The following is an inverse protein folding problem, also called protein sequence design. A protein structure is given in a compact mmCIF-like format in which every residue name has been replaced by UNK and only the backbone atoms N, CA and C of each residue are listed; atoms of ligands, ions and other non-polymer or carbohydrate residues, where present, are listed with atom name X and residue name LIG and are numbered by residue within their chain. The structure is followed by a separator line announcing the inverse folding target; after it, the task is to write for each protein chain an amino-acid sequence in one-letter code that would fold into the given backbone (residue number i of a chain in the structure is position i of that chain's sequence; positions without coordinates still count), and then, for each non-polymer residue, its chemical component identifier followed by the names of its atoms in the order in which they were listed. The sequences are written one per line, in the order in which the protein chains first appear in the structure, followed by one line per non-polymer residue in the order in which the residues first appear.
data_IF_866930207145
#
_entry.id   IF_866930207145
#
_cell.length_a   1.000
_cell.length_b   1.000
_cell.length_c   1.000
_cell.angle_alpha   90.00
_cell.angle_beta   90.00
_cell.angle_gamma   90.00
#
_symmetry.space_group_name_H-M   'P 1'
#
loop_
_entity.id
_entity.type
_entity.pdbx_description
1 polymer ?
#
# COMPACT_ATOMS: atom_id res chain seq x y z
N UNK A 1 -17.47 17.55 -1.80
CA UNK A 1 -17.48 18.09 -0.44
C UNK A 1 -16.03 18.83 -0.22
N UNK A 2 -14.82 18.25 -0.22
CA UNK A 2 -13.66 18.16 -0.40
C UNK A 2 -13.13 19.79 -0.87
N UNK A 3 -13.64 20.09 -2.00
CA UNK A 3 -13.53 21.12 -2.83
C UNK A 3 -14.32 22.06 -2.17
N UNK A 4 -15.43 22.21 -1.50
CA UNK A 4 -16.02 23.18 -0.69
C UNK A 4 -15.51 23.13 0.47
N UNK A 5 -15.17 22.32 0.90
CA UNK A 5 -14.63 22.37 2.07
C UNK A 5 -13.28 23.04 2.76
N UNK A 6 -12.25 23.32 1.14
CA UNK A 6 -11.37 24.13 1.22
C UNK A 6 -11.26 25.19 1.03
N UNK A 7 -12.44 25.81 0.45
CA UNK A 7 -12.65 26.99 -0.23
C UNK A 7 -12.20 27.18 -1.41
N UNK A 8 -12.06 26.19 -2.44
CA UNK A 8 -11.20 26.11 -3.04
C UNK A 8 -12.36 26.17 -4.94
N UNK A 9 -11.93 27.11 -5.67
CA UNK A 9 -12.72 27.26 -6.90
C UNK A 9 -12.12 25.76 -7.53
N UNK A 10 -13.05 25.22 -9.33
CA UNK A 10 -12.50 24.25 -9.58
C UNK A 10 -11.11 23.98 -10.27
N UNK A 11 -10.57 25.67 -10.55
CA UNK A 11 -9.31 25.46 -11.22
C UNK A 11 -8.13 25.55 -10.01
N UNK A 12 -8.70 26.01 -8.96
CA UNK A 12 -7.80 26.01 -7.79
C UNK A 12 -7.60 24.05 -7.34
N UNK A 13 -8.75 23.76 -7.41
CA UNK A 13 -9.29 22.60 -7.17
C UNK A 13 -8.38 21.37 -7.89
N UNK A 14 -8.39 22.07 -9.19
CA UNK A 14 -7.59 21.05 -10.45
C UNK A 14 -6.40 21.04 -10.93
N UNK A 15 -5.75 21.75 -9.96
CA UNK A 15 -4.38 22.58 -10.37
C UNK A 15 -2.84 21.74 -9.87
N UNK A 16 -3.39 21.17 -8.49
CA UNK A 16 -2.76 19.73 -8.03
C UNK A 16 -3.86 19.25 -6.90
N UNK A 17 -3.48 17.65 -6.56
CA UNK A 17 -4.25 17.22 -5.70
C UNK A 17 -4.29 17.48 -4.42
N UNK A 18 -5.80 17.40 -4.04
CA UNK A 18 -5.80 17.80 -2.21
C UNK A 18 -6.27 16.85 -1.57
N UNK A 19 -6.82 15.86 -2.43
CA UNK A 19 -7.36 14.34 -2.16
C UNK A 19 -6.46 13.47 -2.62
N UNK A 20 -6.29 11.62 -1.78
CA UNK A 20 -6.15 10.59 -2.52
C UNK A 20 -7.32 9.76 -2.47
N UNK A 21 -7.66 8.81 -3.34
CA UNK A 21 -8.30 7.70 -3.48
C UNK A 21 -7.31 6.34 -3.42
N UNK A 22 -8.04 5.24 -3.05
CA UNK A 22 -7.02 3.81 -3.43
C UNK A 22 -8.43 2.80 -3.73
N UNK A 23 -7.72 2.47 -4.44
CA UNK A 23 -8.50 1.16 -5.62
C UNK A 23 -7.62 0.27 -5.79
N UNK A 24 -8.38 -0.86 -5.84
CA UNK A 24 -7.66 -2.53 -5.61
C UNK A 24 -8.16 -3.09 -7.00
N UNK A 25 -7.01 -3.60 -7.18
CA UNK A 25 -7.79 -4.76 -8.59
C UNK A 25 -8.00 -5.89 -7.66
N UNK A 26 -8.89 -6.55 -8.33
CA UNK A 26 -10.06 -7.85 -7.95
C UNK A 26 -9.20 -8.82 -8.45
N UNK A 27 -7.71 -9.16 -7.90
CA UNK A 27 -6.53 -10.20 -8.38
C UNK A 27 -7.18 -11.90 -8.14
N UNK A 28 -7.00 -12.48 -9.71
CA UNK A 28 -6.31 -11.93 -10.71
C UNK A 28 -6.84 -11.52 -11.58
N UNK A 29 -5.90 -10.14 -12.02
CA UNK A 29 -5.72 -9.35 -13.51
C UNK A 29 -7.24 -9.20 -13.95
N UNK A 30 -7.89 -8.66 -12.93
CA UNK A 30 -8.92 -7.87 -12.89
C UNK A 30 -9.42 -6.36 -12.10
N UNK A 31 -10.04 -5.57 -12.85
CA UNK A 31 -10.28 -4.30 -12.21
C UNK A 31 -12.40 -4.09 -12.10
N UNK A 32 -12.42 -4.15 -11.02
CA UNK A 32 -13.58 -3.97 -11.22
C UNK A 32 -14.55 -2.64 -11.23
N UNK A 33 -15.86 -2.40 -11.83
CA UNK A 33 -16.35 -1.45 -12.96
C UNK A 33 -16.39 -0.23 -11.45
N UNK A 34 -16.97 -0.39 -9.87
CA UNK A 34 -16.47 0.47 -8.86
C UNK A 34 -15.06 1.57 -8.61
N UNK A 35 -14.63 0.41 -8.50
CA UNK A 35 -12.74 0.77 -8.14
C UNK A 35 -12.89 1.54 -9.88
N UNK A 36 -12.93 1.43 -11.07
CA UNK A 36 -12.35 2.01 -11.95
C UNK A 36 -13.30 3.16 -12.27
N UNK A 37 -14.60 2.81 -11.74
CA UNK A 37 -15.48 4.26 -11.84
C UNK A 37 -14.98 5.44 -10.90
N UNK A 38 -14.96 4.77 -9.93
CA UNK A 38 -13.68 6.30 -8.48
C UNK A 38 -12.92 6.59 -8.72
N UNK A 39 -11.91 6.29 -9.56
CA UNK A 39 -10.54 6.42 -9.86
C UNK A 39 -10.29 7.10 -11.39
N UNK A 40 -11.45 6.76 -12.37
CA UNK A 40 -11.48 7.73 -13.25
C UNK A 40 -11.99 9.06 -13.00
N UNK A 41 -12.88 9.33 -11.86
CA UNK A 41 -13.43 10.23 -11.16
C UNK A 41 -12.42 10.93 -10.83
N UNK A 42 -12.00 10.51 -10.02
CA UNK A 42 -11.08 11.30 -9.20
C UNK A 42 -9.16 11.84 -10.07
N UNK A 43 -8.99 11.07 -11.14
CA UNK A 43 -7.99 11.57 -12.01
C UNK A 43 -8.56 12.52 -13.39
N UNK A 44 -9.96 12.74 -13.38
CA UNK A 44 -10.41 13.31 -14.53
C UNK A 44 -10.15 14.95 -13.14
N UNK A 45 -10.38 14.82 -12.20
CA UNK A 45 -9.91 15.98 -11.21
C UNK A 45 -8.88 16.42 -10.97
N UNK A 46 -7.75 15.46 -11.51
CA UNK A 46 -6.23 15.84 -11.17
C UNK A 46 -5.87 15.17 -9.98
N UNK A 47 -6.85 14.05 -9.04
CA UNK A 47 -6.88 13.85 -7.68
C UNK A 47 -5.95 12.95 -7.63
N UNK A 48 -4.94 12.45 -6.95
CA UNK A 48 -4.29 11.44 -6.53
C UNK A 48 -5.09 9.98 -6.45
N UNK A 49 -4.25 9.00 -7.20
CA UNK A 49 -5.42 7.79 -7.33
C UNK A 49 -3.71 6.46 -6.71
N UNK A 50 -4.00 5.94 -5.48
CA UNK A 50 -3.16 4.81 -5.23
C UNK A 50 -4.03 3.76 -5.84
N UNK A 51 -2.96 2.80 -6.60
CA UNK A 51 -3.48 1.71 -7.64
C UNK A 51 -2.96 0.48 -6.56
N UNK A 52 -3.46 -0.38 -5.86
CA UNK A 52 -2.96 -1.13 -4.87
C UNK A 52 -3.78 -2.54 -5.64
N UNK A 53 -3.03 -3.84 -6.28
CA UNK A 53 -3.33 -5.03 -6.94
C UNK A 53 -2.92 -5.44 -5.60
N UNK A 54 -4.14 -6.80 -5.14
CA UNK A 54 -4.03 -7.07 -3.34
C UNK A 54 -3.84 -8.53 -4.19
N UNK A 55 -3.09 -9.04 -3.66
CA UNK A 55 -2.46 -10.49 -4.00
C UNK A 55 -1.59 -11.56 -2.96
N UNK A 56 -2.44 -12.70 -2.92
CA UNK A 56 -1.92 -13.58 -2.24
C UNK A 56 -1.68 -14.40 -2.15
N UNK A 57 -0.20 -14.96 -2.45
CA UNK A 57 0.34 -15.65 -3.34
C UNK A 57 0.26 -17.12 -2.79
N UNK A 58 -0.48 -18.14 -3.70
CA UNK A 58 -1.19 -19.10 -3.21
C UNK A 58 -2.46 -19.46 -3.10
N UNK A 59 -3.47 -18.36 -3.39
CA UNK A 59 -4.79 -17.79 -3.76
C UNK A 59 -5.07 -16.95 -4.97
N UNK A 60 -4.95 -15.79 -4.86
CA UNK A 60 -5.02 -14.69 -6.04
C UNK A 60 -3.82 -14.46 -6.71
N UNK A 61 -2.82 -14.92 -6.64
CA UNK A 61 -1.54 -14.88 -7.35
C UNK A 61 -0.98 -16.52 -7.66
N UNK A 62 -0.07 -16.51 -8.41
CA UNK A 62 1.28 -17.72 -8.34
C UNK A 62 1.53 -17.42 -7.26
N UNK A 63 2.25 -19.52 -6.30
CA UNK A 63 2.96 -18.96 -5.40
C UNK A 63 3.96 -19.04 -5.31
N UNK A 64 4.52 -18.97 -6.44
CA UNK A 64 6.15 -17.95 -6.38
C UNK A 64 6.65 -16.52 -6.11
N UNK A 65 7.10 -15.94 -5.38
CA UNK A 65 7.08 -14.72 -4.82
C UNK A 65 7.23 -13.81 -6.95
N UNK A 66 8.36 -14.41 -7.71
CA UNK A 66 8.09 -13.65 -8.84
C UNK A 66 6.82 -13.72 -9.79
N UNK A 67 6.16 -14.88 -10.09
CA UNK A 67 4.93 -15.12 -10.59
C UNK A 67 3.83 -14.03 -9.68
N UNK A 68 4.16 -13.55 -8.91
CA UNK A 68 3.00 -12.97 -7.78
C UNK A 68 3.47 -11.42 -8.14
N UNK A 69 4.67 -10.89 -8.39
CA UNK A 69 4.88 -9.43 -8.26
C UNK A 69 4.91 -9.21 -10.05
N UNK A 70 5.00 -10.64 -10.86
CA UNK A 70 5.01 -10.20 -12.19
C UNK A 70 3.50 -9.67 -12.71
N UNK A 71 2.46 -10.49 -11.91
CA UNK A 71 0.99 -10.42 -11.51
C UNK A 71 1.05 -9.06 -11.09
N UNK A 72 0.78 -8.68 -9.93
CA UNK A 72 0.90 -7.23 -9.04
C UNK A 72 1.25 -6.47 -10.51
N UNK A 73 2.78 -6.17 -10.84
CA UNK A 73 2.81 -5.17 -11.93
C UNK A 73 2.05 -5.11 -12.69
N UNK A 74 1.47 -6.12 -13.46
CA UNK A 74 0.49 -5.75 -14.72
C UNK A 74 -0.84 -5.41 -14.21
N UNK A 75 -1.15 -6.00 -13.47
CA UNK A 75 -2.83 -5.43 -12.57
C UNK A 75 -2.36 -3.57 -12.00
N UNK A 76 -1.20 -3.66 -11.27
CA UNK A 76 -0.84 -1.98 -11.17
C UNK A 76 -1.05 -0.84 -12.35
N UNK A 77 -0.08 -1.37 -13.23
CA UNK A 77 0.62 -0.92 -14.50
C UNK A 77 -0.61 -0.44 -15.72
N UNK A 78 -1.53 -1.71 -15.35
CA UNK A 78 -2.77 -1.77 -16.49
C UNK A 78 -3.90 -0.52 -16.13
N UNK A 79 -3.99 -0.28 -14.61
CA UNK A 79 -5.19 0.83 -14.05
C UNK A 79 -4.14 2.28 -14.38
N UNK A 80 -2.86 1.92 -14.20
CA UNK A 80 -1.99 3.54 -14.29
C UNK A 80 -1.95 3.93 -15.54
N UNK A 81 -1.55 3.14 -16.38
CA UNK A 81 -2.09 3.50 -17.75
C UNK A 81 -3.44 4.35 -17.96
N UNK A 82 -4.36 3.58 -17.66
CA UNK A 82 -5.86 4.06 -18.27
C UNK A 82 -5.88 5.14 -17.57
N UNK A 83 -5.42 5.23 -15.95
CA UNK A 83 -6.03 7.19 -15.33
C UNK A 83 -4.88 7.79 -16.26
N UNK A 84 -3.67 7.74 -16.62
CA UNK A 84 -2.72 8.69 -17.79
C UNK A 84 -3.58 9.01 -19.10
N UNK A 85 -4.32 7.68 -19.58
CA UNK A 85 -5.48 7.99 -20.88
C UNK A 85 -6.28 9.20 -20.48
N UNK A 86 -6.96 9.13 -19.28
CA UNK A 86 -8.09 9.42 -19.35
C UNK A 86 -7.79 11.51 -18.67
N UNK A 87 -6.17 11.67 -17.95
CA UNK A 87 -5.76 12.90 -17.71
C UNK A 87 -4.38 12.48 -17.46
N UNK A 88 -3.52 13.05 -18.38
CA UNK A 88 -2.00 12.57 -18.78
C UNK A 88 -1.60 14.06 -17.30
N UNK A 89 -1.05 13.27 -17.14
CA UNK A 89 -0.06 14.03 -15.78
C UNK A 89 -0.74 13.94 -14.29
N UNK A 90 -2.33 13.23 -14.05
CA UNK A 90 -2.61 13.06 -13.33
C UNK A 90 -1.70 12.12 -11.89
N UNK A 91 -1.50 12.33 -10.58
CA UNK A 91 -1.13 12.04 -9.88
C UNK A 91 -1.01 10.46 -9.53
N UNK A 92 -0.51 9.33 -9.48
CA UNK A 92 -0.95 8.25 -9.21
C UNK A 92 0.74 7.86 -8.58
N UNK A 93 0.03 6.38 -7.77
CA UNK A 93 1.45 5.99 -6.63
C UNK A 93 0.67 4.20 -7.01
N UNK A 94 2.07 3.71 -6.95
CA UNK A 94 2.20 2.28 -7.01
C UNK A 94 1.88 1.38 -5.94
N UNK A 95 0.78 1.30 -5.75
CA UNK A 95 0.51 -0.08 -4.57
C UNK A 95 1.05 -0.94 -4.78
N UNK A 96 1.30 -1.46 -3.32
CA UNK A 96 2.04 -3.30 -3.48
C UNK A 96 1.05 -3.63 -1.75
N UNK A 97 0.70 -4.58 -2.38
CA UNK A 97 0.11 -5.67 -0.76
C UNK A 97 0.11 -7.19 -1.42
N UNK A 98 1.28 -7.47 -1.48
CA UNK A 98 1.60 -9.00 -1.86
C UNK A 98 1.61 -9.94 -0.48
N UNK A 99 1.54 -10.50 -0.32
CA UNK A 99 1.89 -11.72 0.89
C UNK A 99 1.47 -13.00 0.48
N UNK A 100 1.40 -14.16 0.83
CA UNK A 100 1.34 -15.55 1.07
C UNK A 100 -0.09 -16.20 2.00
N UNK A 101 -0.49 -16.99 1.38
CA UNK A 101 -1.32 -17.71 2.31
C UNK A 101 -0.36 -19.17 3.69
N UNK A 102 -0.79 -18.97 4.76
CA UNK A 102 -1.16 -20.46 5.23
C UNK A 102 -1.18 -21.48 4.58
N UNK A 103 -0.29 -22.32 4.09
CA UNK A 103 -0.20 -23.85 3.05
C UNK A 103 -1.63 -24.84 3.97
N UNK A 104 -1.49 -24.48 5.37
CA UNK A 104 -2.03 -25.34 6.40
C UNK A 104 -3.32 -24.92 6.67
N UNK A 105 -3.73 -23.77 6.52
CA UNK A 105 -5.20 -23.33 6.67
C UNK A 105 -5.86 -22.78 5.64
N UNK A 106 -4.94 -22.25 4.70
CA UNK A 106 -5.51 -21.47 3.54
C UNK A 106 -5.77 -20.02 4.00
N UNK A 107 -5.38 -19.60 5.40
CA UNK A 107 -5.32 -17.84 5.76
C UNK A 107 -4.54 -17.17 5.53
N UNK A 108 -4.70 -15.60 5.01
CA UNK A 108 -3.92 -15.23 4.77
C UNK A 108 -2.58 -14.55 5.97
N UNK A 109 -1.78 -14.67 5.51
CA UNK A 109 -0.23 -14.57 6.54
C UNK A 109 0.25 -13.61 6.35
N UNK A 110 0.63 -12.64 7.59
CA UNK A 110 1.36 -11.51 7.28
C UNK A 110 2.74 -11.54 8.05
N UNK A 111 3.89 -10.81 7.84
CA UNK A 111 5.21 -10.68 8.69
C UNK A 111 6.21 -11.36 8.36
N UNK A 112 5.82 -12.33 6.82
CA UNK A 112 6.35 -13.47 6.42
C UNK A 112 7.48 -12.61 5.80
N UNK A 113 8.63 -13.57 5.84
CA UNK A 113 9.52 -13.45 4.94
C UNK A 113 9.26 -12.96 3.18
N UNK A 114 8.44 -14.17 3.02
CA UNK A 114 7.57 -13.66 1.84
C UNK A 114 7.27 -12.19 1.10
N UNK A 115 6.60 -11.58 2.26
CA UNK A 115 6.03 -10.30 2.39
C UNK A 115 7.22 -8.94 2.31
N UNK A 116 8.21 -9.73 3.28
CA UNK A 116 9.05 -8.62 3.57
C UNK A 116 9.88 -8.43 2.29
N UNK A 117 9.93 -9.41 1.02
CA UNK A 117 10.75 -9.67 -0.23
C UNK A 117 9.76 -9.30 -1.00
N UNK A 118 9.10 -9.42 -0.97
CA UNK A 118 7.91 -8.68 -1.94
C UNK A 118 7.32 -6.90 -1.96
N UNK A 119 7.97 -6.94 -0.91
CA UNK A 119 8.18 -5.21 -0.51
C UNK A 119 9.08 -4.74 -0.80
N UNK A 120 10.33 -5.39 -0.62
CA UNK A 120 11.59 -4.94 -1.89
C UNK A 120 11.46 -5.09 -3.18
N UNK A 121 11.06 -6.10 -3.65
CA UNK A 121 10.83 -6.27 -5.10
C UNK A 121 10.06 -5.01 -5.58
N UNK A 122 8.61 -4.87 -4.80
CA UNK A 122 7.42 -4.04 -5.60
C UNK A 122 8.59 -2.14 -5.22
N UNK A 123 8.94 -1.88 -4.73
CA UNK A 123 10.27 -0.75 -4.56
C UNK A 123 10.84 -0.56 -5.79
N UNK A 124 11.84 -1.93 -5.74
CA UNK A 124 12.55 -1.56 -7.29
C UNK A 124 11.98 -1.27 -8.00
N UNK A 125 10.15 -2.42 -8.68
CA UNK A 125 9.81 -1.58 -9.41
C UNK A 125 9.21 -0.48 -9.45
N UNK A 126 8.73 -0.02 -8.00
CA UNK A 126 7.92 1.40 -8.25
C UNK A 126 9.01 2.30 -8.64
N UNK A 127 10.14 2.32 -8.04
CA UNK A 127 11.58 3.24 -8.76
C UNK A 127 12.20 3.23 -9.97
N UNK A 128 12.21 2.00 -10.83
CA UNK A 128 12.43 1.56 -12.16
C UNK A 128 11.10 2.12 -12.92
N UNK A 129 9.92 2.46 -12.56
CA UNK A 129 9.11 3.14 -13.54
C UNK A 129 8.62 4.68 -13.15
N UNK A 130 9.38 5.12 -12.10
CA UNK A 130 9.67 6.73 -11.58
C UNK A 130 8.16 6.98 -10.10
N UNK A 131 7.60 6.15 -10.01
CA UNK A 131 6.51 6.27 -9.18
C UNK A 131 6.68 6.27 -7.82
N UNK A 132 6.04 6.26 -7.01
CA UNK A 132 5.51 6.27 -5.56
C UNK A 132 5.54 5.33 -5.20
N UNK A 133 6.15 4.37 -4.31
CA UNK A 133 5.56 3.02 -3.92
C UNK A 133 4.19 3.41 -2.30
N UNK A 134 3.26 2.96 -2.50
CA UNK A 134 2.41 2.56 -1.44
C UNK A 134 2.74 1.37 -0.57
N UNK A 135 2.92 0.94 0.38
CA UNK A 135 3.00 -0.06 1.25
C UNK A 135 1.99 -0.33 2.13
N UNK A 136 1.82 -1.22 3.09
CA UNK A 136 1.17 -1.60 4.61
C UNK A 136 1.86 -1.99 5.47
N UNK A 137 1.30 -1.84 6.51
CA UNK A 137 1.67 -2.73 7.97
C UNK A 137 0.44 -3.81 7.76
N UNK A 138 1.11 -5.30 8.68
CA UNK A 138 -0.14 -5.55 8.65
C UNK A 138 0.25 -7.07 9.37
N UNK A 139 -0.64 -7.48 10.10
CA UNK A 139 -0.64 -8.61 10.87
C UNK A 139 -1.85 -9.61 11.01
N UNK A 140 -1.93 -11.15 11.28
CA UNK A 140 -3.03 -11.95 11.58
C UNK A 140 -3.63 -11.84 12.98
N UNK A 141 -2.89 -11.45 13.86
CA UNK A 141 -3.21 -11.78 15.21
C UNK A 141 -4.44 -11.10 15.64
N UNK A 142 -5.02 -11.80 16.78
CA UNK A 142 -6.64 -11.78 16.83
C UNK A 142 -6.38 -10.75 18.53
N UNK A 143 -5.28 -10.44 18.96
CA UNK A 143 -4.93 -10.04 19.73
C UNK A 143 -3.81 -9.16 19.95
N UNK A 144 -3.67 -7.87 20.71
CA UNK A 144 -2.64 -6.85 20.72
C UNK A 144 -1.36 -7.72 21.82
N UNK A 145 -0.98 -8.74 21.07
CA UNK A 145 0.05 -9.31 21.67
C UNK A 145 1.46 -9.75 20.72
N UNK A 146 2.05 -10.29 21.19
CA UNK A 146 3.80 -11.04 20.59
C UNK A 146 3.50 -10.90 19.29
N UNK A 147 3.01 -11.95 18.81
CA UNK A 147 2.41 -12.43 17.29
C UNK A 147 1.87 -11.05 16.45
N UNK A 148 0.96 -10.11 17.20
CA UNK A 148 0.73 -8.94 16.51
C UNK A 148 1.70 -7.31 16.25
N UNK A 149 2.69 -7.76 17.43
CA UNK A 149 4.29 -7.09 17.07
C UNK A 149 5.62 -7.54 16.28
N UNK A 150 5.45 -8.94 16.45
CA UNK A 150 6.52 -9.38 15.36
C UNK A 150 6.57 -9.35 13.88
N UNK A 151 4.93 -9.55 13.69
CA UNK A 151 4.52 -9.52 12.48
C UNK A 151 4.06 -8.13 11.68
N UNK A 152 3.75 -7.21 12.60
CA UNK A 152 3.43 -5.79 12.23
C UNK A 152 5.06 -5.40 12.31
N UNK A 153 6.07 -5.66 13.05
CA UNK A 153 7.58 -4.95 12.65
C UNK A 153 7.81 -5.28 11.18
N UNK A 154 8.04 -6.64 11.32
CA UNK A 154 8.68 -7.18 9.72
C UNK A 154 7.94 -6.39 8.59
N UNK A 155 6.55 -6.43 8.88
CA UNK A 155 5.80 -5.45 7.52
C UNK A 155 6.25 -4.38 7.52
N UNK A 156 6.54 -3.27 7.97
CA UNK A 156 7.19 -2.04 8.74
C UNK A 156 8.73 -2.27 8.06
N UNK A 157 9.18 -3.57 8.34
CA UNK A 157 10.88 -3.24 8.13
C UNK A 157 10.65 -3.66 6.32
N UNK A 158 9.57 -4.33 5.81
CA UNK A 158 9.56 -4.41 4.24
C UNK A 158 9.62 -3.42 3.48
N UNK A 159 8.13 -2.66 4.01
CA UNK A 159 8.00 -1.24 3.74
C UNK A 159 9.46 -0.07 3.73
N UNK A 160 10.18 -0.44 4.67
CA UNK A 160 11.41 0.40 4.92
C UNK A 160 12.38 0.47 3.80
N UNK A 161 12.52 -1.23 3.57
CA UNK A 161 14.08 -1.43 3.04
C UNK A 161 13.06 -1.82 1.83
N UNK A 162 11.76 -1.51 1.19
CA UNK A 162 11.22 -1.15 0.50
C UNK A 162 11.27 -0.02 -0.55
N UNK A 163 11.73 1.28 0.23
CA UNK A 163 11.69 2.67 0.04
C UNK A 163 10.17 2.95 0.02
N UNK A 164 8.97 2.42 0.55
CA UNK A 164 8.06 2.73 0.96
C UNK A 164 7.97 4.29 0.87
N UNK A 165 7.34 5.21 -0.10
CA UNK A 165 6.69 6.72 0.28
C UNK A 165 5.78 6.76 1.01
N UNK A 166 4.49 5.43 1.07
CA UNK A 166 3.48 6.06 1.96
C UNK A 166 3.33 4.52 2.70
N UNK A 167 3.11 4.24 3.97
CA UNK A 167 2.72 2.91 4.63
C UNK A 167 1.05 3.47 5.01
N UNK A 168 0.35 3.13 4.31
CA UNK A 168 -1.18 2.99 4.78
C UNK A 168 -1.38 1.56 5.79
N UNK A 169 -2.47 1.84 6.45
CA UNK A 169 -2.49 1.02 7.40
C UNK A 169 -1.29 0.90 9.04
N UNK A 170 -0.63 1.87 8.79
CA UNK A 170 0.68 1.79 9.48
C UNK A 170 0.33 1.43 10.85
N UNK A 171 -0.88 2.06 11.34
CA UNK A 171 -1.00 1.70 12.88
C UNK A 171 -2.28 1.45 13.11
N UNK A 172 -2.92 0.45 13.89
CA UNK A 172 -3.81 0.02 14.14
C UNK A 172 -4.25 -1.23 13.87
N UNK A 173 -3.99 -1.58 12.77
CA UNK A 173 -4.14 -3.06 12.15
C UNK A 173 -4.28 -4.20 12.81
N UNK A 174 -5.38 -5.03 12.72
CA UNK A 174 -5.68 -6.43 13.60
C UNK A 174 -6.51 -7.18 12.81
N UNK A 175 -6.19 -8.98 13.37
CA UNK A 175 -7.34 -9.26 12.59
C UNK A 175 -7.11 -9.59 10.83
N UNK A 176 -5.77 -9.72 10.44
CA UNK A 176 -5.77 -9.52 9.05
C UNK A 176 -6.52 -8.72 8.07
N UNK A 177 -6.63 -7.47 9.05
CA UNK A 177 -7.52 -6.40 8.37
C UNK A 177 -8.82 -6.30 8.81
N UNK A 178 -9.62 -7.08 9.23
CA UNK A 178 -10.83 -7.15 10.00
C UNK A 178 -11.19 -6.17 10.92
N UNK A 179 -10.45 -5.78 11.66
CA UNK A 179 -10.38 -4.61 12.80
C UNK A 179 -9.45 -3.87 13.19
N UNK A 180 -9.51 -2.78 13.21
CA UNK A 180 -8.96 -1.75 14.01
C UNK A 180 -9.11 -1.72 15.73
N UNK A 181 -7.76 -1.77 16.15
CA UNK A 181 -7.76 -1.65 18.09
C UNK A 181 -7.09 -0.18 18.06
N UNK A 182 -7.69 0.22 18.67
CA UNK A 182 -7.15 1.38 19.98
C UNK A 182 -5.89 1.15 20.59
N UNK A 183 -6.13 0.00 21.96
CA UNK A 183 -4.64 -0.55 22.46
C UNK A 183 -3.27 -0.61 20.86
N UNK A 184 -3.66 -1.09 19.74
CA UNK A 184 -2.55 -1.91 18.65
C UNK A 184 -2.53 -0.63 18.19
N UNK A 185 -3.05 1.08 18.08
CA UNK A 185 -2.57 2.00 17.41
C UNK A 185 -1.68 2.46 18.36
N UNK A 186 -1.98 2.61 19.15
CA UNK A 186 -0.92 3.15 20.37
C UNK A 186 0.82 2.66 20.13
N UNK A 187 0.43 1.22 20.14
CA UNK A 187 1.58 0.52 19.92
C UNK A 187 1.96 0.37 19.18
N UNK A 188 1.56 0.34 18.18
CA UNK A 188 2.10 0.69 16.29
C UNK A 188 3.01 2.34 16.53
N UNK A 189 2.49 3.51 16.78
CA UNK A 189 2.82 4.78 17.23
C UNK A 189 4.16 4.48 17.88
N UNK A 190 4.15 4.27 19.11
CA UNK A 190 5.60 3.73 19.79
C UNK A 190 6.44 3.16 18.88
N UNK A 191 6.02 2.02 17.90
CA UNK A 191 7.15 1.63 16.91
C UNK A 191 7.70 2.81 15.84
N UNK A 192 6.43 2.98 15.39
CA UNK A 192 6.57 3.77 14.21
C UNK A 192 7.94 5.14 14.49
N UNK A 193 7.95 5.66 15.97
CA UNK A 193 8.68 6.70 16.45
C UNK A 193 10.42 5.90 16.43
N UNK A 194 10.52 4.77 17.01
CA UNK A 194 11.33 4.33 17.20
C UNK A 194 12.15 3.91 15.53
N UNK A 195 11.70 3.37 14.47
CA UNK A 195 11.68 3.26 13.19
C UNK A 195 12.07 4.65 12.48
N UNK A 196 10.89 5.26 12.89
CA UNK A 196 11.62 6.68 12.18
C UNK A 196 13.02 7.43 12.78
N UNK A 197 12.98 7.39 13.88
CA UNK A 197 14.16 7.53 14.76
C UNK A 197 15.51 6.85 14.31
N UNK A 198 15.55 5.71 13.77
CA UNK A 198 15.86 4.56 12.96
C UNK A 198 16.89 5.25 12.13
N UNK A 199 16.09 5.94 11.52
CA UNK A 199 16.26 6.28 9.78
C UNK A 199 16.92 7.51 9.96
N UNK A 200 16.88 8.25 10.93
CA UNK A 200 17.55 9.79 10.95
C UNK A 200 18.87 9.46 11.24
N UNK A 201 20.00 10.43 9.73
CA UNK A 201 21.46 10.51 9.97
C UNK A 201 22.17 10.56 11.32
N UNK A 202 23.09 9.83 11.21
CA UNK A 202 24.13 10.48 12.83
C UNK A 202 25.13 11.48 12.39
N UNK A 203 24.95 12.54 13.81
CA UNK A 203 25.48 13.62 13.37
C UNK A 203 26.88 13.40 13.53
N UNK A 204 27.76 13.85 12.36
CA UNK A 204 29.41 14.13 13.02
C UNK A 204 30.07 15.34 13.14
N UNK A 205 28.98 16.18 13.50
CA UNK A 205 29.79 17.79 14.11
C UNK A 205 29.99 17.67 15.13
N UNK A 206 30.76 18.19 15.93
CA UNK A 206 31.15 17.76 17.41
C UNK A 206 29.85 19.31 17.93
#
# INVERSE_FOLDING_TARGET
MIRIAAGLDAAQFEARAHMFTNINSSSPLKHDWPMLDGAMRAARRGQAVVVTPFTLAGAMAPVTLAGAITQQNAEGLAAIALLQQVRPGTPVVYGAFTSNVDMKSGAPAFGTPEYVRAMQMSGQMARRYGLPLRASNANAANAPDAQAMWESVLSLQGSLSGHANMIYHAAGWMEGGLSASFEKFVIDCEVLQQLLYSQQPVPVSA
#
